data_IF_111217014300
#
_entry.id   IF_111217014300
#
_cell.length_a   1.000
_cell.length_b   1.000
_cell.length_c   1.000
_cell.angle_alpha   90.00
_cell.angle_beta   90.00
_cell.angle_gamma   90.00
#
_symmetry.space_group_name_H-M   'P 1'
#
loop_
_entity.id
_entity.type
_entity.pdbx_description
1 polymer ?
#
# COMPACT_ATOMS: atom_id res chain seq x y z
N UNK A 1 -13.06 45.20 16.76
CA UNK A 1 -12.66 44.07 16.09
C UNK A 1 -13.26 42.68 16.61
N UNK A 2 -13.93 42.07 15.14
CA UNK A 2 -13.69 40.39 14.92
C UNK A 2 -13.23 39.89 13.98
N UNK A 3 -12.02 39.66 14.04
CA UNK A 3 -11.33 38.38 12.57
C UNK A 3 -11.82 37.12 12.90
N UNK A 4 -13.05 37.11 11.62
CA UNK A 4 -13.16 35.56 11.51
C UNK A 4 -12.12 35.20 10.90
N UNK A 5 -11.48 33.78 11.79
CA UNK A 5 -10.70 33.90 10.69
C UNK A 5 -11.69 32.82 9.62
N UNK A 6 -11.44 33.01 8.07
CA UNK A 6 -11.37 32.10 6.88
C UNK A 6 -11.00 30.85 7.16
N UNK A 7 -11.32 29.68 7.62
CA UNK A 7 -11.23 28.68 7.71
C UNK A 7 -10.80 28.07 5.97
N UNK A 8 -10.25 28.90 5.33
CA UNK A 8 -10.30 28.01 3.71
C UNK A 8 -9.98 26.78 4.00
N UNK A 9 -11.22 25.70 3.31
CA UNK A 9 -11.09 24.28 3.11
C UNK A 9 -9.98 23.99 2.18
N UNK A 10 -9.01 23.34 2.66
CA UNK A 10 -8.15 22.50 1.63
C UNK A 10 -9.29 21.57 0.73
N UNK A 11 -8.93 21.69 -0.44
CA UNK A 11 -9.72 20.82 -1.28
C UNK A 11 -8.78 19.25 -1.33
N UNK A 12 -10.21 18.58 -1.09
CA UNK A 12 -9.37 17.28 -1.15
C UNK A 12 -9.13 16.39 -2.09
N UNK A 13 -7.79 15.67 -1.62
CA UNK A 13 -7.18 15.08 -2.84
C UNK A 13 -8.20 13.58 -3.20
N UNK A 14 -7.20 13.06 -4.10
CA UNK A 14 -8.07 11.84 -4.66
C UNK A 14 -7.75 10.59 -3.37
N UNK A 15 -6.62 10.97 -2.24
CA UNK A 15 -6.54 10.28 -1.46
C UNK A 15 -7.45 10.42 -0.19
N UNK A 16 -8.42 11.22 -0.06
CA UNK A 16 -9.23 11.50 0.81
C UNK A 16 -10.20 10.73 0.94
N UNK A 17 -10.32 9.69 1.72
CA UNK A 17 -11.95 9.34 1.71
C UNK A 17 -12.87 10.11 2.69
N UNK A 18 -14.42 10.01 2.19
CA UNK A 18 -15.07 10.94 2.61
C UNK A 18 -15.66 10.74 4.30
N UNK A 19 -15.22 10.06 4.85
CA UNK A 19 -14.84 9.55 6.26
C UNK A 19 -13.59 8.72 6.81
N UNK A 20 -13.60 9.02 7.99
CA UNK A 20 -12.26 8.17 8.43
C UNK A 20 -12.34 6.74 8.28
N UNK A 21 -12.06 5.76 7.82
CA UNK A 21 -12.37 4.41 7.21
C UNK A 21 -12.33 3.63 9.49
N UNK A 22 -12.86 2.96 10.16
CA UNK A 22 -13.26 2.78 10.79
C UNK A 22 -12.34 1.36 11.18
N UNK A 23 -11.80 0.92 10.42
CA UNK A 23 -10.64 0.00 10.40
C UNK A 23 -8.85 1.25 10.73
N UNK A 24 -8.74 0.82 11.93
CA UNK A 24 -7.41 0.79 12.30
C UNK A 24 -6.32 0.26 11.19
N UNK A 25 -5.13 1.66 10.89
CA UNK A 25 -4.38 1.19 9.68
C UNK A 25 -3.50 0.18 9.93
N UNK A 26 -3.21 -0.41 11.37
CA UNK A 26 -2.49 -2.03 11.49
C UNK A 26 -3.19 -2.19 11.18
N UNK A 27 -4.73 -2.82 11.32
CA UNK A 27 -5.44 -4.06 11.28
C UNK A 27 -5.98 -4.06 9.75
N UNK A 28 -5.69 -2.44 9.24
CA UNK A 28 -5.75 -2.79 7.67
C UNK A 28 -4.76 -3.13 6.99
N UNK A 29 -3.32 -2.67 7.33
CA UNK A 29 -2.21 -3.30 6.93
C UNK A 29 -2.06 -5.06 6.84
N UNK A 30 -2.75 -5.51 7.97
CA UNK A 30 -2.86 -7.00 7.93
C UNK A 30 -3.31 -7.43 6.99
N UNK A 31 -4.54 -7.02 6.99
CA UNK A 31 -5.31 -7.53 5.97
C UNK A 31 -4.81 -7.38 4.58
N UNK A 32 -4.18 -6.61 4.20
CA UNK A 32 -3.37 -6.55 2.86
C UNK A 32 -2.32 -7.41 2.62
N UNK A 33 -1.61 -7.60 3.81
CA UNK A 33 -0.82 -8.81 3.88
C UNK A 33 -0.67 -10.32 3.84
N UNK A 34 -2.67 -10.35 3.89
CA UNK A 34 -2.89 -11.63 4.11
C UNK A 34 -3.45 -11.90 2.80
N UNK A 35 -3.94 -10.84 1.50
CA UNK A 35 -4.77 -11.10 0.44
C UNK A 35 -3.87 -10.06 -1.00
N UNK A 36 -2.74 -9.65 -0.46
CA UNK A 36 -1.97 -9.20 -1.69
C UNK A 36 -0.77 -10.23 -2.68
N UNK A 37 -0.58 -11.43 -1.21
CA UNK A 37 0.43 -12.26 -1.58
C UNK A 37 1.63 -11.94 -2.48
N UNK A 38 2.17 -10.58 -2.01
CA UNK A 38 3.54 -9.73 -2.42
C UNK A 38 4.92 -10.19 -1.45
N UNK A 39 6.13 -10.10 -1.30
CA UNK A 39 6.88 -10.16 -0.12
C UNK A 39 6.45 -8.64 0.71
N UNK A 40 6.96 -9.39 1.97
CA UNK A 40 7.67 -8.20 2.69
C UNK A 40 8.60 -6.67 2.05
N UNK A 41 9.01 -7.09 1.20
CA UNK A 41 10.51 -6.21 0.71
C UNK A 41 9.21 -5.13 0.36
N UNK A 42 8.36 -5.80 -0.43
CA UNK A 42 7.00 -5.04 -1.39
C UNK A 42 6.77 -4.03 -0.64
N UNK A 43 6.09 -4.62 0.83
CA UNK A 43 5.52 -3.62 1.82
C UNK A 43 6.51 -2.38 2.26
N UNK A 44 7.79 -2.57 2.31
CA UNK A 44 8.80 -1.67 2.36
C UNK A 44 8.98 -0.72 1.16
N UNK A 45 8.65 -0.89 0.13
CA UNK A 45 8.85 -0.35 -1.07
C UNK A 45 7.34 0.63 -1.41
N UNK A 46 6.46 -0.01 -1.08
CA UNK A 46 5.56 0.84 -0.94
C UNK A 46 5.08 2.12 0.41
N UNK A 47 5.88 1.40 1.86
CA UNK A 47 6.05 2.97 2.74
C UNK A 47 7.25 3.97 2.40
N UNK A 48 8.30 3.53 1.46
CA UNK A 48 9.12 4.39 0.66
C UNK A 48 8.32 5.47 -0.28
N UNK A 49 7.84 4.51 -1.26
CA UNK A 49 6.40 5.54 -2.27
C UNK A 49 5.70 5.95 -1.46
N UNK A 50 5.00 5.97 -0.48
CA UNK A 50 4.73 6.99 0.55
C UNK A 50 5.18 8.32 0.99
N UNK A 51 6.81 7.98 1.76
CA UNK A 51 7.51 9.30 1.67
C UNK A 51 7.63 10.06 0.53
N UNK A 52 8.28 9.32 -0.57
CA UNK A 52 8.33 10.27 -1.71
C UNK A 52 7.01 10.51 -1.92
N UNK A 53 5.77 10.46 -2.12
CA UNK A 53 4.50 11.49 -2.61
C UNK A 53 4.14 12.18 -1.41
N UNK A 54 4.67 12.15 -0.32
CA UNK A 54 4.47 13.15 0.69
C UNK A 54 5.25 14.16 0.57
N UNK A 55 6.38 13.69 0.15
CA UNK A 55 7.47 14.68 -0.23
C UNK A 55 7.45 15.27 -1.48
N UNK A 56 6.59 15.00 -2.38
CA UNK A 56 6.64 15.43 -4.38
C UNK A 56 6.02 17.60 -4.09
N UNK A 57 4.79 16.97 -3.28
CA UNK A 57 4.69 18.59 -3.80
C UNK A 57 4.93 19.49 -2.48
N UNK A 58 6.59 19.52 -1.76
CA UNK A 58 7.35 20.41 -1.09
C UNK A 58 6.12 20.35 0.13
N UNK A 59 5.63 18.97 0.53
CA UNK A 59 5.41 18.54 1.61
C UNK A 59 3.79 19.10 2.01
N UNK A 60 3.24 19.53 0.77
CA UNK A 60 1.95 20.05 0.85
C UNK A 60 0.65 18.99 1.08
N UNK A 61 0.95 17.50 0.71
CA UNK A 61 -0.03 16.41 1.49
C UNK A 61 0.10 15.88 2.43
N UNK A 62 -0.58 16.70 3.70
CA UNK A 62 -0.46 16.07 4.93
C UNK A 62 -0.87 14.87 5.21
N UNK A 63 -0.38 13.59 5.79
CA UNK A 63 -0.67 12.23 6.21
C UNK A 63 -1.70 12.66 7.10
N UNK A 64 -3.07 12.00 7.34
CA UNK A 64 -4.07 11.81 7.77
C UNK A 64 -5.13 10.85 8.23
N UNK A 65 -5.71 10.24 9.06
CA UNK A 65 -6.55 9.34 9.21
C UNK A 65 -7.72 9.26 8.08
N UNK A 66 -7.93 10.41 7.56
CA UNK A 66 -8.58 10.39 6.38
C UNK A 66 -7.78 9.65 5.18
N UNK A 67 -6.40 9.99 4.89
CA UNK A 67 -5.99 9.37 3.39
C UNK A 67 -4.95 8.23 3.79
N UNK A 68 -4.45 8.08 5.23
CA UNK A 68 -3.34 6.76 5.35
C UNK A 68 -3.58 5.79 4.18
N UNK A 69 -5.07 5.56 4.51
CA UNK A 69 -5.17 3.58 3.89
C UNK A 69 -5.49 4.10 2.14
N UNK A 70 -5.73 5.42 1.96
CA UNK A 70 -5.87 5.17 0.42
C UNK A 70 -4.13 5.23 0.04
N UNK A 71 -3.76 6.03 0.75
CA UNK A 71 -1.87 6.62 -0.14
C UNK A 71 -1.42 5.14 0.24
N UNK A 72 -1.55 4.36 1.26
CA UNK A 72 -0.52 3.15 1.77
C UNK A 72 -0.96 1.87 0.41
N UNK A 73 -2.75 2.07 0.15
CA UNK A 73 -3.15 1.45 -0.61
C UNK A 73 -2.63 1.40 -2.51
N UNK A 74 -2.96 2.52 -2.63
CA UNK A 74 -2.63 3.15 -3.62
C UNK A 74 -0.66 2.95 -4.12
N UNK A 75 -0.06 3.38 -3.30
CA UNK A 75 1.91 2.81 -2.92
C UNK A 75 2.16 1.23 -3.60
N UNK A 76 1.06 0.75 -2.67
CA UNK A 76 1.64 -0.90 -2.34
C UNK A 76 1.04 -1.50 -3.74
N UNK A 77 -0.05 -1.20 -4.72
CA UNK A 77 -0.62 -1.64 -5.81
C UNK A 77 0.66 -1.55 -6.72
N UNK A 78 0.86 0.00 -6.47
CA UNK A 78 2.44 0.17 -7.94
C UNK A 78 3.68 -0.45 -7.65
N UNK A 79 4.07 -0.70 -6.22
CA UNK A 79 5.17 -1.58 -5.76
C UNK A 79 5.27 -2.70 -6.08
N UNK A 80 4.15 -3.71 -5.86
CA UNK A 80 3.81 -5.26 -5.94
C UNK A 80 3.77 -4.69 -7.82
N UNK A 81 2.96 -3.93 -8.45
CA UNK A 81 3.97 -4.26 -9.86
C UNK A 81 4.70 -3.76 -10.74
N UNK A 82 5.61 -3.25 -9.81
CA UNK A 82 7.03 -2.74 -10.12
C UNK A 82 7.92 -4.05 -9.87
N UNK A 83 7.60 -4.09 -8.43
CA UNK A 83 8.83 -5.39 -7.94
C UNK A 83 8.56 -6.71 -8.21
N UNK A 84 7.56 -7.13 -8.08
CA UNK A 84 6.68 -8.85 -8.11
C UNK A 84 6.91 -9.31 -9.38
N UNK A 85 7.28 -10.49 -9.76
CA UNK A 85 7.08 -11.04 -11.06
C UNK A 85 5.69 -11.47 -11.35
N UNK A 86 4.91 -11.90 -10.16
CA UNK A 86 3.44 -12.65 -9.93
C UNK A 86 2.83 -11.12 -9.76
N UNK A 87 1.60 -10.27 -10.43
CA UNK A 87 0.97 -9.80 -10.29
C UNK A 87 -0.83 -10.16 -10.69
N UNK A 88 -1.44 -9.11 -9.99
CA UNK A 88 -3.29 -9.60 -9.81
C UNK A 88 -3.36 -8.40 -10.55
N UNK A 89 -4.60 -8.54 -10.99
CA UNK A 89 -5.58 -7.54 -11.52
C UNK A 89 -5.69 -6.35 -10.57
N UNK A 90 -6.30 -4.85 -10.83
CA UNK A 90 -6.98 -3.98 -10.06
C UNK A 90 -8.06 -4.16 -9.23
N UNK A 91 -8.72 -5.31 -9.94
CA UNK A 91 -9.89 -5.87 -9.39
C UNK A 91 -9.71 -6.45 -8.62
N UNK A 92 -8.62 -7.35 -8.30
CA UNK A 92 -7.99 -7.65 -7.26
C UNK A 92 -7.46 -7.35 -6.19
N UNK A 93 -6.97 -6.15 -6.41
CA UNK A 93 -6.42 -5.58 -5.38
C UNK A 93 -7.34 -4.63 -4.78
N UNK A 94 -8.39 -3.97 -5.54
CA UNK A 94 -9.64 -3.71 -4.85
C UNK A 94 -10.91 -3.67 -4.18
N UNK A 95 -10.88 -5.46 -4.74
CA UNK A 95 -11.25 -6.45 -3.58
C UNK A 95 -10.69 -6.55 -2.07
N UNK A 96 -9.66 -6.51 -1.92
CA UNK A 96 -8.43 -7.09 -1.19
C UNK A 96 -8.14 -5.44 0.01
N UNK A 97 -8.04 -4.39 -1.13
CA UNK A 97 -8.09 -3.08 -0.09
C UNK A 97 -9.44 -2.43 0.15
N UNK A 98 -10.61 -2.91 0.12
CA UNK A 98 -12.08 -2.69 0.33
C UNK A 98 -12.90 -1.29 -0.40
N UNK A 99 -11.90 -1.44 -1.68
CA UNK A 99 -12.86 0.23 -2.95
C UNK A 99 -12.92 -0.82 -3.89
N UNK A 100 -13.54 0.81 -4.36
CA UNK A 100 -14.12 0.26 -6.27
C UNK A 100 -12.72 0.10 -6.88
N UNK A 101 -13.26 -0.41 -8.07
CA UNK A 101 -11.84 -1.07 -8.54
C UNK A 101 -11.68 0.36 -9.18
N UNK A 102 -12.65 1.60 -9.84
CA UNK A 102 -12.54 2.74 -10.34
C UNK A 102 -11.70 3.82 -9.25
N UNK A 103 -11.68 3.58 -8.07
CA UNK A 103 -10.68 4.30 -7.42
C UNK A 103 -9.41 3.44 -7.28
N UNK A 104 -9.00 2.12 -7.30
CA UNK A 104 -7.37 2.06 -7.35
C UNK A 104 -7.16 2.46 -8.66
N UNK A 105 -8.09 2.19 -10.02
CA UNK A 105 -7.71 2.51 -10.82
C UNK A 105 -7.08 4.42 -10.79
N UNK A 106 -7.84 4.89 -9.94
CA UNK A 106 -7.65 6.58 -10.06
C UNK A 106 -6.03 6.75 -8.95
N UNK A 107 -6.20 5.86 -8.22
CA UNK A 107 -5.14 6.02 -7.14
C UNK A 107 -3.55 5.60 -7.67
N UNK A 108 -3.85 4.91 -8.58
CA UNK A 108 -2.67 4.27 -9.19
C UNK A 108 -2.20 5.15 -10.74
N UNK A 109 -2.90 5.84 -11.03
CA UNK A 109 -2.40 6.39 -12.03
C UNK A 109 -1.79 7.98 -11.46
N UNK A 110 -2.78 8.60 -10.53
CA UNK A 110 -2.27 9.82 -10.10
C UNK A 110 -1.42 9.85 -9.02
N UNK A 111 -0.67 8.62 -8.31
CA UNK A 111 0.49 8.29 -7.67
C UNK A 111 1.61 8.08 -8.71
N UNK A 112 1.57 7.23 -10.08
CA UNK A 112 2.23 7.02 -11.09
C UNK A 112 2.96 8.54 -11.36
N UNK A 113 1.62 9.27 -11.83
CA UNK A 113 1.83 11.02 -12.47
C UNK A 113 2.69 11.82 -11.77
N UNK A 114 2.63 11.69 -9.85
CA UNK A 114 2.86 12.73 -9.26
C UNK A 114 4.10 11.68 -9.08
N UNK A 115 4.66 10.76 -9.46
CA UNK A 115 5.93 10.47 -8.79
C UNK A 115 6.81 10.67 -10.39
N UNK A 116 6.34 11.07 -11.55
CA UNK A 116 6.86 10.77 -12.63
C UNK A 116 7.66 9.43 -13.30
N UNK A 117 6.64 8.61 -12.88
CA UNK A 117 6.75 7.27 -13.01
C UNK A 117 7.94 6.23 -12.09
N UNK A 118 8.88 7.17 -11.15
CA UNK A 118 9.62 6.52 -10.31
C UNK A 118 9.84 5.67 -9.62
N UNK A 119 9.62 4.53 -9.53
CA UNK A 119 9.17 3.84 -8.53
C UNK A 119 10.57 2.68 -8.49
N UNK A 120 11.82 3.38 -8.56
CA UNK A 120 13.13 2.74 -8.33
C UNK A 120 13.57 2.89 -6.69
N UNK A 121 13.52 1.75 -6.19
CA UNK A 121 14.19 1.74 -4.86
C UNK A 121 15.54 1.06 -4.77
N UNK A 122 16.66 1.74 -4.39
CA UNK A 122 17.44 1.41 -4.21
C UNK A 122 17.98 0.70 -3.38
N UNK A 123 18.99 -0.47 -2.75
CA UNK A 123 19.19 -1.25 -1.86
C UNK A 123 19.77 -0.39 -0.61
N UNK A 124 20.73 0.78 -0.94
CA UNK A 124 20.55 1.79 0.54
C UNK A 124 19.71 1.92 0.75
N UNK A 125 18.59 2.38 0.03
CA UNK A 125 16.91 3.29 0.57
C UNK A 125 16.18 1.89 0.83
N UNK A 126 16.33 0.89 0.81
CA UNK A 126 15.75 -0.67 1.12
C UNK A 126 16.11 -0.37 2.55
N UNK A 127 18.09 -1.31 2.96
CA UNK A 127 18.14 -1.29 4.12
C UNK A 127 18.01 -0.25 4.62
N UNK A 128 17.97 1.47 4.72
CA UNK A 128 18.30 2.03 5.80
C UNK A 128 16.53 2.56 6.16
N UNK A 129 15.33 2.17 5.03
CA UNK A 129 13.77 1.49 5.70
C UNK A 129 13.85 0.32 6.61
N UNK A 130 14.08 -1.05 6.14
CA UNK A 130 14.25 -2.14 6.35
C UNK A 130 15.36 -2.25 8.18
N UNK A 131 16.13 -1.28 8.26
CA UNK A 131 16.87 -1.47 9.47
C UNK A 131 16.10 -0.61 10.65
N UNK A 132 15.38 0.91 9.67
CA UNK A 132 14.47 1.66 11.13
C UNK A 132 13.32 0.87 11.44
N UNK A 133 12.40 0.02 10.72
CA UNK A 133 11.13 -0.65 10.90
C UNK A 133 11.73 -1.61 12.19
N UNK A 134 13.13 -2.02 11.59
CA UNK A 134 13.79 -3.65 12.77
C UNK A 134 13.70 -2.79 14.51
N UNK A 135 14.21 -1.72 14.01
CA UNK A 135 14.70 -1.07 15.27
C UNK A 135 13.30 -0.47 15.71
N UNK A 136 12.29 0.36 15.35
CA UNK A 136 10.58 0.10 15.83
C UNK A 136 10.27 -1.25 16.55
N UNK A 137 10.66 -2.43 15.87
CA UNK A 137 10.10 -2.96 16.63
C UNK A 137 10.66 -3.71 17.79
N UNK A 138 11.88 -3.61 17.87
CA UNK A 138 12.69 -3.87 18.99
C UNK A 138 12.27 -2.60 19.83
N UNK A 139 12.22 -1.52 19.89
CA UNK A 139 11.66 -1.27 21.01
C UNK A 139 10.25 -0.47 21.38
N UNK A 140 9.38 -1.14 21.12
CA UNK A 140 7.85 -1.38 21.28
C UNK A 140 7.43 -2.38 22.40
N UNK A 141 7.46 -1.91 23.66
CA UNK A 141 7.40 -2.65 24.87
C UNK A 141 6.57 -3.89 24.39
N UNK A 142 6.73 -5.30 25.32
CA UNK A 142 5.92 -6.40 24.86
C UNK A 142 4.36 -6.67 25.19
N UNK A 143 3.34 -6.22 24.02
CA UNK A 143 2.33 -6.30 24.32
C UNK A 143 2.13 -7.22 25.04
N UNK A 144 0.99 -7.10 26.20
CA UNK A 144 0.86 -8.29 27.32
C UNK A 144 -0.58 -9.27 26.09
N UNK A 145 0.19 -10.38 25.87
CA UNK A 145 -0.32 -11.40 25.67
C UNK A 145 -1.44 -12.03 26.51
N UNK A 146 -2.78 -11.87 26.18
CA UNK A 146 -3.90 -12.23 26.46
C UNK A 146 -3.71 -13.73 26.27
N UNK A 147 -3.95 -14.35 26.94
CA UNK A 147 -4.26 -15.73 26.83
C UNK A 147 -5.34 -16.48 26.42
N UNK A 148 -5.43 -16.52 24.89
CA UNK A 148 -6.80 -17.00 24.33
C UNK A 148 -6.77 -17.80 23.06
N UNK A 149 -6.32 -19.34 23.31
CA UNK A 149 -6.49 -19.59 22.28
C UNK A 149 -6.43 -19.91 20.63
N UNK A 150 -5.29 -20.40 20.35
CA UNK A 150 -5.02 -21.02 18.70
C UNK A 150 -5.50 -22.26 18.71
N UNK A 151 -6.43 -22.73 18.25
CA UNK A 151 -6.75 -23.51 17.01
C UNK A 151 -6.25 -23.34 15.54
N UNK A 152 -5.66 -24.31 15.34
CA UNK A 152 -4.49 -24.40 14.12
C UNK A 152 -5.08 -24.53 13.14
N UNK A 153 -4.98 -22.93 11.95
CA UNK A 153 -5.75 -23.18 10.73
C UNK A 153 -4.22 -23.77 10.20
N UNK A 154 -4.67 -24.18 9.21
CA UNK A 154 -3.65 -25.93 8.03
C UNK A 154 -4.16 -24.87 6.82
N UNK A 155 -3.50 -24.32 6.31
CA UNK A 155 -3.49 -23.68 5.16
C UNK A 155 -3.77 -25.00 4.05
N UNK A 156 -4.71 -24.48 3.16
CA UNK A 156 -5.18 -25.55 2.07
C UNK A 156 -4.24 -25.32 1.40
N UNK A 157 -3.71 -26.79 0.82
CA UNK A 157 -2.76 -26.31 -0.31
C UNK A 157 -4.02 -26.54 -1.62
N UNK A 158 -4.08 -25.69 -2.41
CA UNK A 158 -5.21 -25.76 -3.57
C UNK A 158 -4.37 -26.00 -4.71
N UNK A 159 -4.49 -26.99 -5.66
CA UNK A 159 -3.69 -27.54 -7.14
C UNK A 159 -4.36 -26.85 -7.97
N UNK A 160 -3.91 -26.18 -8.45
CA UNK A 160 -4.36 -25.19 -10.32
C UNK A 160 -3.70 -23.79 -10.59
N UNK A 161 -2.14 -23.94 -11.29
CA UNK A 161 -2.33 -23.05 -12.14
C UNK A 161 -1.36 -23.75 -13.35
N UNK A 162 -2.48 -23.98 -14.15
CA UNK A 162 -1.68 -24.80 -15.50
C UNK A 162 -1.35 -23.37 -15.96
N UNK A 163 0.02 -23.42 -16.15
CA UNK A 163 0.28 -22.44 -17.43
C UNK A 163 0.32 -23.19 -18.29
N UNK A 164 0.34 -22.73 -19.70
CA UNK A 164 0.44 -23.23 -21.14
C UNK A 164 1.84 -21.82 -21.35
N UNK A 165 2.99 -22.55 -21.22
CA UNK A 165 4.28 -22.46 -21.97
C UNK A 165 3.57 -22.11 -23.73
N UNK A 166 4.34 -20.67 -23.75
CA UNK A 166 4.59 -20.47 -25.35
C UNK A 166 4.60 -21.22 -26.48
N UNK A 167 4.37 -21.25 -27.29
CA UNK A 167 5.00 -21.51 -28.63
C UNK A 167 4.73 -20.59 -30.04
N UNK A 168 4.80 -19.75 -30.91
CA UNK A 168 6.06 -19.65 -31.78
C UNK A 168 5.82 -18.70 -32.55
N UNK A 169 6.79 -18.14 -33.19
CA UNK A 169 7.39 -17.61 -34.61
C UNK A 169 6.23 -17.50 -35.80
N UNK A 170 5.89 -16.40 -36.39
CA UNK A 170 5.90 -16.34 -38.04
C UNK A 170 7.03 -16.82 -38.76
N UNK A 171 6.95 -17.23 -40.11
CA UNK A 171 6.50 -16.38 -41.17
C UNK A 171 5.57 -17.62 -42.20
N UNK A 172 5.52 -16.85 -43.02
CA UNK A 172 5.44 -16.28 -44.01
C UNK A 172 4.66 -14.83 -44.48
#
# INVERSE_FOLDING_TARGET
>A
GRGGADETKKAATVFDSSVIPPIGISAYLLRLSATFRCSDATFIAALIVVDRLLGYDGGRLPLTMRNVHRLFLGSLVVAVKYHEDLVYTNSHYAKSGGVRLREVNRLERTLLTALDFDLGVSPETYRLYEATLLNFSRSSPPEVRSPGGLGSLQKPADPALGCPHKAAAAPD
#
